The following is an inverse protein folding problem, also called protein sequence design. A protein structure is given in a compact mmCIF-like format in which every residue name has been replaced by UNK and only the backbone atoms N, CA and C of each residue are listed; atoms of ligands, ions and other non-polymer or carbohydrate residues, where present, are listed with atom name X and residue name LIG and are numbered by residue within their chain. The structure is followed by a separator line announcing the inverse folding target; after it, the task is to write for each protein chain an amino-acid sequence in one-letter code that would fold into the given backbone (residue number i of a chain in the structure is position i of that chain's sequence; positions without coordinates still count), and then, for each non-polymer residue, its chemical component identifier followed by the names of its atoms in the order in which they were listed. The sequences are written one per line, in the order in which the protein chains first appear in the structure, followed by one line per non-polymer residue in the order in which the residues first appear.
data_IF_897069046333
#
_entry.id   IF_897069046333
#
_cell.length_a   1.000
_cell.length_b   1.000
_cell.length_c   1.000
_cell.angle_alpha   90.00
_cell.angle_beta   90.00
_cell.angle_gamma   90.00
#
_symmetry.space_group_name_H-M   'P 1'
#
loop_
_entity.id
_entity.type
_entity.pdbx_description
1 polymer ?
#
# COMPACT_ATOMS: atom_id res chain seq x y z
N UNK A 1 -3.22 -9.22 15.59
CA UNK A 1 -3.40 -7.86 15.23
C UNK A 1 -3.27 -8.77 13.08
N UNK A 2 -4.43 -7.73 12.88
CA UNK A 2 -4.72 -8.18 11.25
C UNK A 2 -3.50 -7.44 10.83
N UNK A 3 -2.96 -7.96 9.70
CA UNK A 3 -1.81 -7.56 8.90
C UNK A 3 -2.58 -7.03 7.38
N UNK A 4 -2.56 -5.84 7.21
CA UNK A 4 -2.54 -5.01 5.89
C UNK A 4 -1.80 -4.71 5.29
N UNK A 5 -1.88 -5.12 3.72
CA UNK A 5 -0.66 -4.62 3.06
C UNK A 5 -1.41 -3.43 1.94
N UNK A 6 -1.14 -2.32 1.93
CA UNK A 6 -1.75 -1.27 1.61
C UNK A 6 -1.27 -0.50 0.32
N UNK A 7 -1.54 -0.84 -1.08
CA UNK A 7 -0.97 -0.33 -2.17
C UNK A 7 -0.76 0.92 -2.18
N UNK A 8 -0.33 1.38 -3.38
CA UNK A 8 0.16 2.51 -3.89
C UNK A 8 -0.85 4.01 -3.79
N UNK A 9 -1.90 3.37 -4.20
CA UNK A 9 -3.21 4.15 -4.89
C UNK A 9 -3.87 4.78 -3.25
N UNK A 10 -3.84 3.91 -2.04
CA UNK A 10 -4.25 4.21 -0.92
C UNK A 10 -3.23 4.85 -0.37
N UNK A 11 -2.04 4.87 -0.40
CA UNK A 11 -0.85 6.39 0.02
C UNK A 11 -1.31 7.47 -0.47
N UNK A 12 -1.55 7.47 -1.62
CA UNK A 12 -1.31 8.64 -1.97
C UNK A 12 -2.73 8.88 -1.96
N UNK A 13 -3.95 8.57 -1.70
CA UNK A 13 -5.13 9.20 -1.71
C UNK A 13 -4.93 9.81 0.01
N UNK A 14 -4.13 9.07 0.95
CA UNK A 14 -3.81 10.26 2.19
C UNK A 14 -3.17 11.35 2.36
N UNK A 15 -1.83 10.96 1.63
CA UNK A 15 -1.18 12.19 1.38
C UNK A 15 -1.16 13.24 0.78
N UNK A 16 -1.71 13.18 -0.61
CA UNK A 16 -2.08 14.07 -1.51
C UNK A 16 -4.06 14.63 -1.20
N UNK A 17 -4.22 14.08 -0.42
CA UNK A 17 -5.45 14.17 0.66
C UNK A 17 -6.50 14.20 -0.45
N UNK A 18 -6.53 13.44 -1.76
CA UNK A 18 -7.74 12.72 -2.43
C UNK A 18 -9.18 13.09 -2.08
N UNK A 19 -9.73 14.04 -2.50
CA UNK A 19 -11.28 14.58 -2.38
C UNK A 19 -12.05 13.47 -1.75
N UNK A 20 -11.94 12.49 -2.89
CA UNK A 20 -13.14 11.32 -2.75
C UNK A 20 -12.82 9.99 -1.86
N UNK A 21 -11.48 9.73 -1.36
CA UNK A 21 -10.73 8.77 -0.93
C UNK A 21 -9.79 9.14 -0.08
N UNK A 22 -9.84 10.13 0.69
CA UNK A 22 -9.08 10.86 1.58
C UNK A 22 -9.55 10.50 3.00
N UNK A 23 -10.84 10.58 3.54
CA UNK A 23 -11.38 10.15 4.47
C UNK A 23 -11.16 8.14 5.17
N UNK A 24 -11.94 7.58 3.90
CA UNK A 24 -11.56 6.33 4.37
C UNK A 24 -10.33 5.95 4.40
N UNK A 25 -8.76 6.34 4.00
CA UNK A 25 -7.80 6.43 3.90
C UNK A 25 -7.12 6.75 5.72
N UNK A 26 -7.57 8.25 5.38
CA UNK A 26 -7.38 8.52 6.97
C UNK A 26 -7.90 7.95 8.51
N UNK A 27 -9.28 7.17 7.85
CA UNK A 27 -9.87 5.98 8.55
C UNK A 27 -8.93 5.01 8.87
N UNK A 28 -8.40 4.65 8.30
CA UNK A 28 -7.86 3.38 7.70
C UNK A 28 -6.26 3.52 8.73
N UNK A 29 -5.89 4.42 8.22
CA UNK A 29 -4.37 4.69 8.64
C UNK A 29 -4.34 5.19 10.46
N UNK A 30 -5.31 6.10 10.83
CA UNK A 30 -5.70 5.94 12.50
C UNK A 30 -5.91 4.80 13.12
N UNK A 31 -6.32 3.38 12.31
CA UNK A 31 -6.54 2.24 12.71
C UNK A 31 -5.24 1.79 13.40
N UNK A 32 -4.28 2.01 12.46
CA UNK A 32 -2.38 1.71 12.47
C UNK A 32 -2.41 2.47 13.92
N UNK A 33 -2.57 3.87 13.93
CA UNK A 33 -1.88 4.70 15.41
C UNK A 33 -2.38 4.50 16.45
N UNK A 34 -3.62 3.45 16.43
CA UNK A 34 -4.25 3.02 17.33
C UNK A 34 -3.73 1.75 17.79
N UNK A 35 -3.07 1.14 17.01
CA UNK A 35 -2.29 -0.28 17.03
C UNK A 35 -3.52 -1.59 17.29
N UNK A 36 -4.29 -0.75 16.07
CA UNK A 36 -5.78 -1.68 16.20
C UNK A 36 -5.19 -2.81 15.02
N UNK A 37 -4.61 -2.64 14.09
CA UNK A 37 -4.02 -3.25 12.46
C UNK A 37 -2.68 -2.90 12.36
N UNK A 38 -1.89 -3.92 11.81
CA UNK A 38 -0.33 -3.33 11.39
C UNK A 38 -0.54 -3.37 10.08
N UNK A 39 -0.06 -2.07 9.29
CA UNK A 39 -0.36 -1.66 7.98
C UNK A 39 1.28 -1.70 7.46
N UNK A 40 1.26 -2.48 6.45
CA UNK A 40 2.50 -3.02 5.15
C UNK A 40 2.53 -2.24 4.21
N UNK A 41 3.91 -1.28 3.77
CA UNK A 41 3.92 -1.30 2.32
C UNK A 41 5.18 -1.99 1.92
N UNK A 42 5.07 -1.89 0.55
CA UNK A 42 6.63 -2.28 -0.21
C UNK A 42 7.18 -1.05 -0.06
N UNK A 43 8.59 -1.43 -0.26
CA UNK A 43 9.52 -0.64 -0.33
C UNK A 43 9.43 -0.34 -1.96
N UNK A 44 8.70 -0.51 -2.69
CA UNK A 44 8.55 0.32 -4.27
C UNK A 44 7.25 1.15 -4.08
N UNK A 45 6.42 1.08 -3.16
CA UNK A 45 5.60 1.97 -2.64
C UNK A 45 5.81 3.39 -2.60
N UNK A 46 7.17 3.00 -1.56
CA UNK A 46 8.09 4.93 -1.10
C UNK A 46 8.12 5.42 -2.09
N UNK A 47 9.16 4.58 -3.60
CA UNK A 47 9.13 5.35 -4.32
C UNK A 47 8.68 5.75 -5.01
N UNK A 48 7.65 5.18 -5.59
CA UNK A 48 6.23 5.72 -6.16
C UNK A 48 6.04 6.93 -6.08
N UNK A 49 5.75 6.78 -4.16
CA UNK A 49 4.85 7.87 -3.98
C UNK A 49 5.52 8.94 -3.80
N UNK A 50 6.99 9.06 -3.21
CA UNK A 50 8.14 10.32 -3.71
C UNK A 50 7.90 10.92 -5.32
N UNK A 51 7.79 9.65 -6.14
CA UNK A 51 8.05 10.23 -7.24
C UNK A 51 6.64 11.33 -7.26
N UNK A 52 5.37 10.90 -7.00
CA UNK A 52 4.02 11.34 -7.55
C UNK A 52 4.06 12.46 -6.44
N UNK A 53 4.53 12.77 -5.50
CA UNK A 53 4.35 13.38 -4.02
C UNK A 53 5.16 15.00 -5.08
N UNK A 54 6.60 14.28 -5.84
CA UNK A 54 7.05 15.42 -6.19
C UNK A 54 6.98 16.14 -7.18
N UNK A 55 5.78 15.69 -7.82
CA UNK A 55 4.91 16.41 -8.62
C UNK A 55 4.34 17.93 -8.34
N UNK A 56 3.92 17.67 -7.20
CA UNK A 56 3.28 19.10 -6.99
C UNK A 56 3.87 19.61 -5.21
N UNK A 57 4.94 18.94 -4.68
CA UNK A 57 6.14 19.28 -3.85
C UNK A 57 6.99 20.02 -4.61
N UNK A 58 8.32 20.53 -3.55
CA UNK A 58 9.21 20.40 -3.27
C UNK A 58 10.08 19.38 -2.72
N UNK A 59 11.33 18.34 -3.87
CA UNK A 59 11.89 17.15 -3.03
C UNK A 59 11.84 17.17 -1.88
N UNK A 60 12.61 18.39 -1.20
CA UNK A 60 12.50 18.31 0.64
C UNK A 60 11.12 17.99 1.15
N UNK A 61 10.22 18.25 0.90
CA UNK A 61 8.91 18.41 1.41
C UNK A 61 8.39 16.95 1.22
N UNK A 62 8.53 16.29 0.09
CA UNK A 62 8.18 15.26 -0.25
C UNK A 62 8.34 13.76 0.63
N UNK A 63 9.93 14.08 0.91
CA UNK A 63 10.84 13.27 1.69
C UNK A 63 10.47 13.26 3.26
N UNK A 64 10.17 14.78 3.48
CA UNK A 64 9.26 15.28 5.04
C UNK A 64 8.05 14.37 5.32
N UNK A 65 7.08 14.79 4.18
CA UNK A 65 5.99 13.92 4.34
C UNK A 65 5.83 12.18 4.79
N UNK A 66 6.82 11.83 3.57
CA UNK A 66 7.52 10.27 3.52
C UNK A 66 7.95 10.12 5.18
N UNK A 67 8.60 10.70 5.64
CA UNK A 67 9.21 10.36 6.94
C UNK A 67 8.09 10.48 7.88
N UNK A 68 7.06 11.09 7.96
CA UNK A 68 5.90 11.21 8.53
C UNK A 68 5.34 10.10 8.42
N UNK A 69 5.02 9.69 7.69
CA UNK A 69 3.83 8.38 7.25
C UNK A 69 4.89 7.21 7.51
N UNK A 70 6.51 7.03 7.63
CA UNK A 70 6.79 6.05 7.60
C UNK A 70 6.22 5.35 9.36
N UNK A 71 6.23 6.16 10.19
CA UNK A 71 6.26 6.07 11.32
C UNK A 71 4.62 4.78 11.67
N UNK A 72 3.67 5.26 10.51
CA UNK A 72 2.60 4.17 10.58
C UNK A 72 2.94 3.19 9.89
N UNK A 73 3.76 2.67 9.53
CA UNK A 73 3.54 1.67 8.38
C UNK A 73 5.14 0.82 8.97
N UNK A 74 4.50 -0.49 8.39
CA UNK A 74 5.78 -1.42 8.42
C UNK A 74 6.29 -1.46 6.75
N UNK A 75 7.66 -1.68 6.73
CA UNK A 75 8.18 -1.26 5.58
C UNK A 75 8.29 -2.97 4.90
N UNK A 76 8.26 -3.04 3.40
CA UNK A 76 8.61 -4.28 2.99
C UNK A 76 9.63 -4.78 1.97
N UNK A 77 11.06 -5.36 1.90
CA UNK A 77 11.52 -4.80 1.07
C UNK A 77 11.15 -5.65 0.16
N UNK A 78 11.87 -4.96 -1.39
CA UNK A 78 11.57 -5.39 -2.50
C UNK A 78 12.83 -6.15 -2.76
N UNK A 79 13.22 -7.53 -2.91
CA UNK A 79 14.10 -8.52 -3.22
C UNK A 79 14.02 -9.25 -4.52
N UNK A 80 15.20 -9.62 -4.62
CA UNK A 80 15.33 -10.61 -5.77
C UNK A 80 14.52 -11.39 -6.13
N UNK A 81 13.55 -12.47 -4.54
CA UNK A 81 13.00 -13.32 -5.25
C UNK A 81 11.35 -12.98 -5.22
N UNK A 82 11.15 -11.70 -4.57
CA UNK A 82 9.33 -10.80 -4.92
C UNK A 82 10.07 -10.87 -6.51
N UNK A 83 10.88 -10.24 -6.84
CA UNK A 83 10.98 -9.64 -8.61
C UNK A 83 11.08 -11.06 -9.30
N UNK A 84 11.23 -12.23 -8.72
CA UNK A 84 11.69 -13.58 -9.44
C UNK A 84 9.59 -13.65 -9.90
N UNK A 85 9.70 -14.34 -8.54
CA UNK A 85 7.72 -14.41 -8.51
C UNK A 85 7.12 -13.58 -9.58
N UNK A 86 7.26 -12.32 -9.02
CA UNK A 86 6.25 -11.59 -10.52
C UNK A 86 7.07 -10.89 -11.57
N UNK A 87 7.59 -11.72 -11.88
CA UNK A 87 7.90 -11.71 -13.43
C UNK A 87 7.57 -12.97 -14.22
N UNK A 88 7.20 -13.86 -13.43
CA UNK A 88 6.56 -15.26 -13.47
C UNK A 88 5.04 -15.66 -13.56
N UNK A 89 4.61 -14.83 -12.68
CA UNK A 89 3.00 -14.83 -12.63
C UNK A 89 2.52 -14.16 -13.72
N UNK A 90 1.11 -14.89 -13.54
CA UNK A 90 -0.11 -14.36 -14.31
C UNK A 90 -0.62 -12.51 -14.34
N UNK A 91 0.10 -12.03 -13.34
CA UNK A 91 -0.33 -10.81 -12.90
C UNK A 91 -0.41 -9.66 -14.44
N UNK A 92 -1.47 -9.29 -14.93
CA UNK A 92 -1.13 -8.07 -16.09
C UNK A 92 -0.15 -7.12 -15.76
N UNK A 93 -0.19 -6.32 -14.69
CA UNK A 93 0.81 -5.26 -13.67
C UNK A 93 1.52 -5.95 -13.04
N UNK A 94 3.08 -5.76 -13.83
CA UNK A 94 4.15 -5.91 -13.04
C UNK A 94 3.88 -5.64 -11.76
N UNK A 95 4.00 -4.16 -11.44
CA UNK A 95 4.01 -3.48 -9.83
C UNK A 95 2.63 -4.34 -8.53
N UNK A 96 1.73 -4.55 -9.42
CA UNK A 96 0.18 -5.14 -8.83
C UNK A 96 1.24 -6.82 -8.44
N UNK A 97 1.67 -7.71 -9.40
CA UNK A 97 2.47 -8.39 -9.30
C UNK A 97 3.71 -8.09 -7.76
N UNK A 98 4.05 -7.20 -7.67
CA UNK A 98 5.17 -7.25 -7.05
C UNK A 98 4.78 -7.17 -5.38
N UNK A 99 3.72 -6.00 -5.43
CA UNK A 99 2.64 -6.73 -4.27
C UNK A 99 1.77 -7.29 -3.97
N UNK A 100 1.14 -7.92 -4.70
CA UNK A 100 0.99 -9.49 -4.40
C UNK A 100 2.04 -10.27 -3.68
N UNK A 101 3.50 -10.84 -4.38
CA UNK A 101 3.90 -11.54 -4.09
C UNK A 101 4.89 -10.97 -2.46
N UNK A 102 4.75 -9.53 -2.53
CA UNK A 102 5.53 -8.83 -1.01
C UNK A 102 4.34 -9.53 0.18
N UNK A 103 3.50 -9.29 -0.24
CA UNK A 103 1.96 -9.49 1.09
C UNK A 103 1.93 -10.80 0.90
N UNK A 104 2.43 -12.03 0.32
CA UNK A 104 2.16 -13.23 0.24
C UNK A 104 3.94 -13.77 1.21
N UNK A 105 4.64 -13.06 0.73
CA UNK A 105 6.07 -13.32 1.78
C UNK A 105 5.94 -13.01 3.14
N UNK A 106 5.33 -11.79 3.37
CA UNK A 106 5.58 -10.96 5.04
C UNK A 106 3.74 -11.59 5.66
N UNK A 107 3.10 -12.95 5.38
CA UNK A 107 2.27 -13.11 6.12
C UNK A 107 1.09 -12.37 5.90
N UNK A 108 0.88 -11.65 5.03
CA UNK A 108 -0.36 -10.55 5.01
C UNK A 108 -1.40 -11.10 5.23
N UNK A 109 -2.26 -10.55 5.71
CA UNK A 109 -3.60 -11.25 5.94
C UNK A 109 -5.11 -10.95 4.83
N UNK A 110 -4.98 -9.29 4.44
CA UNK A 110 -5.43 -8.75 3.34
C UNK A 110 -4.77 -7.77 2.41
N UNK A 111 -4.95 -7.57 1.28
CA UNK A 111 -4.42 -6.67 0.34
C UNK A 111 -5.77 -5.35 0.30
N UNK A 112 -5.33 -4.29 0.41
CA UNK A 112 -5.93 -2.94 0.74
C UNK A 112 -5.85 -2.29 -0.55
N UNK A 113 -6.58 -1.68 -1.86
CA UNK A 113 -6.44 -1.41 -2.71
C UNK A 113 -7.64 -0.76 -3.37
N UNK A 114 -7.93 0.04 -4.41
CA UNK A 114 -8.94 0.71 -5.20
C UNK A 114 -8.75 0.04 -6.57
N UNK A 115 -7.77 -0.75 -6.65
CA UNK A 115 -7.91 -1.57 -7.95
C UNK A 115 -7.99 -3.29 -7.84
N UNK A 116 -9.28 -3.49 -7.81
CA UNK A 116 -9.48 -4.96 -6.99
C UNK A 116 -9.44 -5.84 -8.30
N UNK A 117 -9.78 -5.07 -9.39
CA UNK A 117 -9.34 -6.08 -11.01
C UNK A 117 -8.17 -6.13 -11.08
N UNK A 118 -7.18 -5.70 -10.85
CA UNK A 118 -5.99 -6.06 -11.16
C UNK A 118 -5.32 -7.25 -10.27
N UNK A 119 -6.38 -7.67 -9.38
CA UNK A 119 -5.91 -8.00 -8.28
C UNK A 119 -6.86 -9.57 -8.11
N UNK A 120 -7.58 -10.08 -9.33
CA UNK A 120 -8.75 -11.23 -9.80
C UNK A 120 -7.93 -12.56 -9.39
N UNK A 121 -6.67 -12.71 -9.25
CA UNK A 121 -5.50 -13.65 -9.40
C UNK A 121 -5.13 -14.03 -7.96
N UNK A 122 -5.49 -13.14 -6.76
CA UNK A 122 -5.18 -13.07 -5.50
C UNK A 122 -5.59 -14.28 -4.74
N UNK A 123 -4.68 -14.90 -4.41
CA UNK A 123 -5.52 -15.61 -3.23
C UNK A 123 -6.01 -15.50 -1.51
N UNK A 124 -5.44 -14.03 -1.56
CA UNK A 124 -5.25 -13.14 -0.79
C UNK A 124 -6.69 -12.53 -0.38
N UNK A 125 -7.52 -12.23 0.67
CA UNK A 125 -8.88 -11.36 0.15
C UNK A 125 -8.32 -10.18 -0.28
N UNK A 126 -8.46 -9.34 -1.26
CA UNK A 126 -8.52 -8.09 -1.68
C UNK A 126 -9.56 -7.07 -1.56
N UNK A 127 -9.52 -5.87 -0.44
CA UNK A 127 -10.63 -5.20 0.02
C UNK A 127 -10.13 -3.61 -0.52
N UNK A 128 -11.03 -2.84 -1.11
CA UNK A 128 -11.09 -1.24 -0.51
C UNK A 128 -11.14 -0.75 0.88
N UNK A 129 -10.37 0.43 1.15
CA UNK A 129 -10.27 1.00 2.34
C UNK A 129 -11.28 1.03 3.03
N UNK A 130 -12.54 1.29 2.48
CA UNK A 130 -14.23 1.55 2.79
C UNK A 130 -14.71 0.07 3.02
N UNK A 131 -14.50 -1.04 1.97
CA UNK A 131 -14.66 -2.13 2.42
C UNK A 131 -14.55 -2.92 4.08
N UNK A 132 -13.15 -2.52 4.31
CA UNK A 132 -12.34 -3.39 5.31
C UNK A 132 -13.01 -2.12 6.92
N UNK A 133 -13.18 -1.26 6.70
CA UNK A 133 -13.92 -0.14 7.84
C UNK A 133 -15.12 -0.66 7.94
N UNK A 134 -16.01 -1.11 6.74
CA UNK A 134 -17.16 -1.89 7.64
C UNK A 134 -17.32 -3.09 7.69
N UNK A 135 -16.04 -3.80 8.06
CA UNK A 135 -16.49 -4.66 8.44
C UNK A 135 -16.86 -5.43 9.97
#
# INVERSE_FOLDING_TARGET
MEKLLVDTNIVIDLLSKREDFFQEAQELFTLADNKKVELYVSALTFANTHYLLSKHQKLDEARKTLIKFKVLVEVSPLDDKIVELALVSDFRDFEDAIQYHTALENGIDIIITRNKKEFKNSKLPIMSAKEYLKK
#
